data_IF_328618311543
#
_entry.id   IF_328618311543
#
_cell.length_a   1.000
_cell.length_b   1.000
_cell.length_c   1.000
_cell.angle_alpha   90.00
_cell.angle_beta   90.00
_cell.angle_gamma   90.00
#
_symmetry.space_group_name_H-M   'P 1'
#
loop_
_entity.id
_entity.type
_entity.pdbx_description
1 polymer ?
#
# COMPACT_ATOMS: atom_id res chain seq x y z
N UNK A 1 -1.79 71.93 -28.69
CA UNK A 1 -1.19 70.63 -28.46
C UNK A 1 -1.15 70.10 -27.07
N UNK A 2 -0.76 71.01 -25.65
CA UNK A 2 -0.62 70.64 -24.70
C UNK A 2 -1.34 70.28 -23.57
N UNK A 3 -2.54 70.57 -24.25
CA UNK A 3 -4.07 69.82 -23.21
C UNK A 3 -3.99 68.62 -23.71
N UNK A 4 -3.62 67.85 -24.70
CA UNK A 4 -4.14 66.37 -24.90
C UNK A 4 -3.03 65.80 -24.78
N UNK A 5 -1.77 66.34 -25.10
CA UNK A 5 -0.56 65.90 -24.20
C UNK A 5 -0.69 65.92 -22.35
N UNK A 6 -1.32 66.74 -21.95
CA UNK A 6 -1.36 66.89 -20.46
C UNK A 6 -2.59 65.39 -20.08
N UNK A 7 -3.83 65.31 -20.95
CA UNK A 7 -4.88 64.31 -20.48
C UNK A 7 -4.04 63.20 -21.05
N UNK A 8 -3.35 62.71 -21.81
CA UNK A 8 -2.62 61.52 -22.17
C UNK A 8 -1.11 61.31 -21.05
N UNK A 9 -0.68 62.11 -20.38
CA UNK A 9 -0.07 61.96 -19.39
C UNK A 9 -0.83 61.13 -18.10
N UNK A 10 -1.92 61.92 -18.06
CA UNK A 10 -2.56 61.58 -17.21
C UNK A 10 -2.88 60.06 -17.23
N UNK A 11 -3.50 59.95 -18.13
CA UNK A 11 -4.08 58.23 -18.38
C UNK A 11 -3.17 56.97 -18.33
N UNK A 12 -1.68 57.88 -18.87
CA UNK A 12 -0.45 56.77 -18.82
C UNK A 12 -0.23 56.68 -17.25
N UNK A 13 -0.39 57.36 -16.69
CA UNK A 13 -0.23 57.50 -15.01
C UNK A 13 -1.53 56.76 -14.19
N UNK A 14 -2.42 56.83 -14.72
CA UNK A 14 -3.57 55.54 -14.62
C UNK A 14 -3.27 54.58 -14.54
N UNK A 15 -2.98 54.16 -16.20
CA UNK A 15 -2.57 53.06 -16.39
C UNK A 15 -1.86 52.41 -15.56
N UNK A 16 -0.59 52.95 -15.51
CA UNK A 16 0.71 52.54 -14.64
C UNK A 16 0.68 52.03 -13.73
N UNK A 17 -0.30 52.99 -12.71
CA UNK A 17 -0.75 52.54 -10.98
C UNK A 17 -1.46 50.95 -11.50
N UNK A 18 -2.43 51.02 -12.43
CA UNK A 18 -3.32 49.63 -12.30
C UNK A 18 -2.49 48.45 -12.82
N UNK A 19 -1.82 49.05 -13.50
CA UNK A 19 -1.10 47.64 -14.06
C UNK A 19 -0.12 47.54 -12.41
N UNK A 20 0.48 48.57 -11.85
CA UNK A 20 1.78 47.97 -10.96
C UNK A 20 0.55 47.24 -9.70
N UNK A 21 -0.26 47.87 -9.54
CA UNK A 21 -1.22 47.18 -8.80
C UNK A 21 -1.88 46.11 -8.85
N UNK A 22 -2.00 45.18 -10.33
CA UNK A 22 -2.50 44.02 -10.85
C UNK A 22 -0.74 43.08 -10.74
N UNK A 23 0.26 43.46 -10.94
CA UNK A 23 1.47 42.85 -10.61
C UNK A 23 2.12 42.06 -9.24
N UNK A 24 1.33 43.12 -8.55
CA UNK A 24 1.63 43.15 -6.53
C UNK A 24 0.49 41.88 -6.43
N UNK A 25 -0.91 41.74 -6.85
CA UNK A 25 -1.74 40.74 -6.67
C UNK A 25 -1.37 39.82 -7.39
N UNK A 26 -0.77 39.60 -8.31
CA UNK A 26 -0.65 38.65 -9.19
C UNK A 26 0.87 37.89 -8.35
N UNK A 27 1.57 38.44 -8.01
CA UNK A 27 3.26 38.42 -7.20
C UNK A 27 2.87 37.34 -5.95
N UNK A 28 1.71 38.12 -5.01
CA UNK A 28 0.86 38.07 -4.18
C UNK A 28 0.19 36.24 -4.42
N UNK A 29 -0.58 35.89 -5.25
CA UNK A 29 -1.36 34.85 -5.36
C UNK A 29 0.13 33.42 -6.07
N UNK A 30 0.89 33.73 -6.58
CA UNK A 30 2.01 32.91 -7.00
C UNK A 30 2.46 32.59 -6.11
N UNK A 31 3.14 33.50 -5.10
CA UNK A 31 3.81 33.00 -3.92
C UNK A 31 2.68 32.36 -2.82
N UNK A 32 1.10 32.32 -3.17
CA UNK A 32 0.51 31.62 -2.25
C UNK A 32 0.27 30.20 -2.62
N UNK A 33 0.64 30.43 -3.93
CA UNK A 33 0.19 29.43 -4.85
C UNK A 33 1.90 28.31 -4.72
N UNK A 34 3.03 28.92 -4.49
CA UNK A 34 3.98 27.89 -4.77
C UNK A 34 4.32 28.01 -3.26
N UNK A 35 3.98 28.03 -1.90
CA UNK A 35 3.78 27.53 -0.48
C UNK A 35 2.71 26.56 -0.37
N UNK A 36 1.73 26.80 -1.00
CA UNK A 36 0.98 25.66 -0.88
C UNK A 36 1.36 24.45 -1.61
N UNK A 37 1.91 24.32 -2.94
CA UNK A 37 2.36 23.08 -3.71
C UNK A 37 3.31 22.44 -2.98
N UNK A 38 4.55 23.34 -2.60
CA UNK A 38 5.38 22.69 -1.32
C UNK A 38 5.57 21.82 -0.17
N UNK A 39 3.99 22.46 0.49
CA UNK A 39 3.12 22.18 1.55
C UNK A 39 2.41 20.50 0.97
N UNK A 40 2.14 20.50 -0.09
CA UNK A 40 1.07 19.50 -0.94
C UNK A 40 2.54 18.45 -1.08
N UNK A 41 3.50 18.55 -2.05
CA UNK A 41 4.69 17.95 -1.62
C UNK A 41 5.48 17.19 -0.78
N UNK A 42 5.61 17.98 0.58
CA UNK A 42 6.18 17.85 2.02
C UNK A 42 4.88 16.79 2.31
N UNK A 43 3.52 16.64 2.13
CA UNK A 43 2.90 16.00 2.56
C UNK A 43 2.67 14.48 2.16
N UNK A 44 2.98 14.39 0.69
CA UNK A 44 3.04 13.34 -0.25
C UNK A 44 3.75 12.45 -0.07
N UNK A 45 4.97 13.11 0.55
CA UNK A 45 6.08 12.21 0.64
C UNK A 45 6.15 11.23 1.57
N UNK A 46 5.45 11.27 3.04
CA UNK A 46 5.35 10.27 4.02
C UNK A 46 4.49 9.44 3.49
N UNK A 47 3.39 9.78 2.80
CA UNK A 47 2.25 9.19 2.34
C UNK A 47 2.89 8.13 1.32
N UNK A 48 3.46 8.18 0.47
CA UNK A 48 4.26 7.26 -0.59
C UNK A 48 5.21 6.58 0.00
N UNK A 49 6.25 7.25 1.11
CA UNK A 49 7.06 6.06 1.89
C UNK A 49 6.20 4.91 2.60
N UNK A 50 4.77 4.62 2.77
CA UNK A 50 3.77 4.14 3.69
C UNK A 50 2.98 3.49 2.92
N UNK A 51 2.75 3.90 1.80
CA UNK A 51 2.15 2.95 0.55
C UNK A 51 3.44 1.71 0.09
N UNK A 52 4.50 2.41 0.16
CA UNK A 52 5.72 1.12 -0.57
C UNK A 52 6.07 0.51 1.12
N UNK A 53 6.01 0.49 1.95
CA UNK A 53 5.58 -0.33 2.80
C UNK A 53 4.88 -1.17 2.95
N UNK A 54 3.63 -0.90 3.09
CA UNK A 54 2.60 -1.58 2.99
C UNK A 54 2.23 -2.22 2.12
N UNK A 55 3.21 -2.11 0.23
CA UNK A 55 3.29 -2.75 -0.53
C UNK A 55 4.12 -3.98 0.36
N UNK A 56 5.15 -3.86 0.64
CA UNK A 56 5.91 -4.87 0.64
C UNK A 56 5.61 -6.06 2.35
N UNK A 57 4.46 -5.24 3.07
CA UNK A 57 4.28 -5.96 4.33
C UNK A 57 3.13 -7.44 3.20
N UNK A 58 2.35 -7.53 3.01
CA UNK A 58 1.71 -8.74 3.01
C UNK A 58 2.74 -9.85 2.54
N UNK A 59 3.84 -9.33 1.67
CA UNK A 59 4.49 -10.71 0.82
C UNK A 59 5.58 -10.75 2.61
N UNK A 60 6.07 -9.71 2.77
CA UNK A 60 6.54 -10.58 4.23
C UNK A 60 6.14 -11.53 5.23
N UNK A 61 4.39 -10.98 5.38
CA UNK A 61 3.77 -11.31 5.96
C UNK A 61 3.50 -13.14 5.65
N UNK A 62 3.17 -13.29 4.33
CA UNK A 62 2.69 -14.59 3.82
C UNK A 62 4.39 -15.47 3.84
N UNK A 63 5.80 -15.11 3.65
CA UNK A 63 6.46 -16.10 3.65
C UNK A 63 6.60 -16.40 5.23
N UNK A 64 6.39 -15.43 5.99
CA UNK A 64 6.29 -16.26 7.64
C UNK A 64 4.98 -16.78 8.28
N UNK A 65 4.25 -16.23 7.43
CA UNK A 65 3.03 -17.78 7.83
C UNK A 65 3.51 -19.30 6.88
N UNK A 66 3.88 -18.65 5.88
CA UNK A 66 4.33 -20.07 4.97
C UNK A 66 5.25 -20.80 5.66
N UNK A 67 6.38 -19.92 6.51
CA UNK A 67 7.55 -20.77 7.36
C UNK A 67 7.02 -21.21 8.46
N UNK A 68 6.02 -20.74 9.17
CA UNK A 68 5.78 -21.27 10.65
C UNK A 68 4.69 -22.56 10.13
N UNK A 69 3.79 -22.64 8.95
CA UNK A 69 2.76 -23.51 8.79
C UNK A 69 4.08 -25.04 7.80
N UNK A 70 5.02 -24.47 7.97
CA UNK A 70 6.18 -25.45 7.41
C UNK A 70 7.03 -25.88 8.82
N UNK A 71 6.97 -25.17 9.67
CA UNK A 71 7.44 -25.55 11.34
C UNK A 71 6.55 -26.35 11.77
N UNK A 72 5.32 -25.72 11.90
CA UNK A 72 3.82 -26.75 12.47
C UNK A 72 4.04 -28.15 12.03
N UNK A 73 3.89 -28.06 10.66
CA UNK A 73 3.63 -29.69 10.09
C UNK A 73 4.77 -30.68 9.88
N UNK A 74 5.87 -30.01 10.45
CA UNK A 74 7.57 -31.01 10.27
C UNK A 74 7.44 -31.73 10.62
N UNK A 75 6.97 -32.39 11.31
CA UNK A 75 6.81 -33.78 12.13
C UNK A 75 5.60 -34.73 11.89
N UNK A 76 4.28 -33.71 11.21
CA UNK A 76 3.23 -34.09 10.85
C UNK A 76 3.43 -35.25 9.78
N UNK A 77 2.84 -36.41 9.43
CA UNK A 77 2.85 -37.48 8.70
C UNK A 77 1.28 -37.19 8.21
N UNK A 78 1.46 -37.17 6.45
CA UNK A 78 -0.09 -37.32 5.82
C UNK A 78 -0.54 -38.95 5.40
N UNK A 79 -1.30 -38.98 5.88
CA UNK A 79 -1.74 -40.60 5.49
C UNK A 79 -3.00 -40.44 4.10
N UNK A 80 -2.82 -40.91 3.15
CA UNK A 80 -3.73 -40.96 2.07
C UNK A 80 -4.40 -42.38 1.74
N UNK A 81 -5.23 -42.46 0.78
CA UNK A 81 -5.86 -43.82 0.57
C UNK A 81 -6.28 -44.55 1.93
N UNK A 82 -6.69 -43.83 3.48
CA UNK A 82 -6.76 -44.55 4.23
C UNK A 82 -9.00 -44.80 3.63
N UNK A 83 -9.16 -46.34 3.99
CA UNK A 83 -10.79 -46.29 4.24
C UNK A 83 -11.60 -45.40 5.21
N UNK A 84 -12.40 -44.97 4.61
CA UNK A 84 -13.70 -43.69 6.12
C UNK A 84 -14.11 -44.99 6.56
N UNK A 85 -15.06 -44.70 7.32
CA UNK A 85 -15.61 -45.87 8.08
C UNK A 85 -16.99 -44.83 9.07
N UNK A 86 -18.04 -45.74 9.26
CA UNK A 86 -19.28 -44.80 9.35
C UNK A 86 -19.34 -43.71 11.05
N UNK A 87 -18.07 -44.85 11.99
CA UNK A 87 -17.77 -43.78 13.59
C UNK A 87 -16.54 -43.96 13.83
N UNK A 88 -15.55 -42.75 13.57
CA UNK A 88 -14.30 -42.32 13.41
C UNK A 88 -14.12 -41.97 15.21
N UNK A 89 -14.11 -43.18 15.92
CA UNK A 89 -13.32 -42.53 17.43
C UNK A 89 -11.45 -42.51 17.08
N UNK A 90 -10.96 -42.10 17.81
CA UNK A 90 -9.02 -41.67 17.94
C UNK A 90 -8.56 -43.27 18.06
N UNK A 91 -9.11 -44.11 18.81
CA UNK A 91 -8.75 -45.69 19.27
C UNK A 91 -9.08 -46.90 17.61
N UNK A 92 -10.48 -46.22 17.23
CA UNK A 92 -10.41 -46.64 15.90
C UNK A 92 -9.65 -45.91 14.54
N UNK A 93 -8.91 -44.94 14.81
CA UNK A 93 -8.29 -43.91 13.94
C UNK A 93 -6.89 -45.23 13.59
N UNK A 94 -6.40 -44.73 14.94
CA UNK A 94 -5.34 -45.24 15.58
C UNK A 94 -5.34 -46.96 14.38
N UNK A 95 -6.05 -47.95 15.20
CA UNK A 95 -6.39 -49.19 14.86
C UNK A 95 -6.59 -49.15 13.15
N UNK A 96 -6.81 -48.53 12.14
CA UNK A 96 -7.17 -48.44 10.83
C UNK A 96 -6.12 -47.96 10.34
N UNK A 97 -5.19 -46.83 10.41
CA UNK A 97 -4.15 -46.34 10.28
C UNK A 97 -2.61 -47.17 10.26
N UNK A 98 -3.12 -48.33 11.54
CA UNK A 98 -1.70 -49.59 11.69
C UNK A 98 -1.93 -50.56 10.62
N UNK A 99 -3.63 -50.95 10.81
CA UNK A 99 -3.91 -51.68 9.51
C UNK A 99 -3.25 -51.66 8.32
N UNK A 100 -3.98 -50.24 7.97
CA UNK A 100 -3.56 -50.02 6.50
C UNK A 100 -1.76 -49.61 5.93
N UNK A 101 -0.97 -49.39 7.44
CA UNK A 101 0.60 -49.08 7.05
C UNK A 101 1.19 -50.41 6.87
N UNK A 102 0.52 -51.36 7.96
CA UNK A 102 0.90 -52.90 8.14
C UNK A 102 0.93 -53.59 6.78
N UNK A 103 -0.38 -53.05 5.99
CA UNK A 103 -0.96 -53.80 4.82
C UNK A 103 0.10 -53.48 3.53
N UNK A 104 0.21 -52.28 3.44
CA UNK A 104 0.53 -51.57 2.67
C UNK A 104 2.52 -51.77 2.55
N UNK A 105 2.93 -51.53 3.59
CA UNK A 105 4.62 -51.96 3.86
C UNK A 105 4.91 -53.09 3.78
N UNK A 106 4.25 -53.91 4.17
CA UNK A 106 4.44 -55.53 4.09
C UNK A 106 5.16 -55.93 5.48
N UNK A 107 5.34 -55.44 6.64
CA UNK A 107 5.77 -55.47 7.60
C UNK A 107 5.36 -56.72 7.90
N UNK A 108 6.15 -57.42 8.52
CA UNK A 108 6.10 -59.09 8.90
C UNK A 108 5.51 -58.27 10.26
N UNK A 109 4.67 -59.22 10.97
CA UNK A 109 3.71 -59.40 12.32
C UNK A 109 4.69 -59.56 13.32
#
# INVERSE_FOLDING_TARGET
MDQRMAVLEKYMKTLWLALEDRVKRVDERVSKLEHSAEGADIAAAPVSSRIDDLEREPDSLREDLTYMESQSMRNNLIFTGVPEVESESPDTTESILRKHLTDALKIAR
#
